data_IF_669893462848
#
_entry.id   IF_669893462848
#
_cell.length_a   1.000
_cell.length_b   1.000
_cell.length_c   1.000
_cell.angle_alpha   90.00
_cell.angle_beta   90.00
_cell.angle_gamma   90.00
#
_symmetry.space_group_name_H-M   'P 1'
#
loop_
_entity.id
_entity.type
_entity.pdbx_description
1 polymer ?
#
# COMPACT_ATOMS: atom_id res chain seq x y z
N UNK A 1 20.72 37.71 -30.10
CA UNK A 1 19.53 36.96 -29.94
C UNK A 1 20.12 35.70 -29.72
N UNK A 2 20.27 34.86 -28.56
CA UNK A 2 20.78 33.84 -28.46
C UNK A 2 19.84 32.73 -28.51
N UNK A 3 19.64 31.25 -29.09
CA UNK A 3 18.84 30.96 -29.05
C UNK A 3 19.00 29.63 -27.65
N UNK A 4 17.42 29.95 -27.38
CA UNK A 4 16.93 28.95 -26.01
C UNK A 4 16.68 27.78 -26.37
N UNK A 5 17.72 26.48 -26.40
CA UNK A 5 17.18 25.42 -26.80
C UNK A 5 16.76 24.18 -24.93
N UNK A 6 15.59 24.62 -24.92
CA UNK A 6 14.94 23.83 -24.27
C UNK A 6 14.80 22.49 -24.35
N UNK A 7 16.09 21.83 -23.61
CA UNK A 7 16.25 20.17 -23.20
C UNK A 7 15.32 20.40 -22.60
N UNK A 8 14.06 19.45 -22.85
CA UNK A 8 12.96 18.79 -21.40
C UNK A 8 14.01 17.77 -22.04
N UNK A 9 14.15 17.77 -20.59
CA UNK A 9 15.14 16.18 -20.13
C UNK A 9 13.71 15.62 -19.30
N UNK A 10 12.74 14.96 -19.61
CA UNK A 10 11.53 14.15 -19.08
C UNK A 10 11.81 13.12 -17.63
N UNK A 11 11.62 14.14 -16.73
CA UNK A 11 12.13 13.93 -15.42
C UNK A 11 11.38 11.90 -15.14
N UNK A 12 11.80 10.97 -15.83
CA UNK A 12 11.54 9.87 -15.28
C UNK A 12 12.40 9.27 -14.33
N UNK A 13 11.49 9.91 -12.71
CA UNK A 13 12.71 9.55 -11.80
C UNK A 13 11.24 8.12 -11.05
N UNK A 14 12.01 7.16 -11.75
CA UNK A 14 11.56 5.84 -10.58
C UNK A 14 10.65 6.61 -9.51
N UNK A 15 9.60 5.74 -9.47
CA UNK A 15 8.89 6.38 -8.01
C UNK A 15 9.19 5.53 -7.10
N UNK A 16 9.92 6.47 -5.97
CA UNK A 16 11.19 6.27 -5.01
C UNK A 16 10.21 5.41 -4.16
N UNK A 17 10.31 3.81 -4.15
CA UNK A 17 9.46 3.56 -2.83
C UNK A 17 9.83 4.27 -1.40
N UNK A 18 8.56 4.32 -0.72
CA UNK A 18 8.21 4.83 0.44
C UNK A 18 9.38 3.71 1.32
N UNK A 19 9.65 4.38 2.62
CA UNK A 19 10.72 3.75 3.49
C UNK A 19 9.87 2.92 4.53
N UNK A 20 8.65 2.93 4.38
CA UNK A 20 7.31 2.15 5.63
C UNK A 20 6.93 1.07 4.84
N UNK A 21 7.17 0.78 3.22
CA UNK A 21 7.02 -0.64 2.61
C UNK A 21 7.98 -0.91 2.25
N UNK A 22 9.19 -1.20 3.29
CA UNK A 22 10.47 -1.91 3.02
C UNK A 22 10.84 -2.56 4.48
N UNK A 23 10.82 -3.31 4.03
CA UNK A 23 11.56 -4.47 5.39
C UNK A 23 12.77 -3.66 5.73
N UNK A 24 12.64 -3.93 7.12
CA UNK A 24 13.89 -2.99 8.17
C UNK A 24 15.06 -3.28 7.43
N UNK A 25 15.70 -4.16 6.89
CA UNK A 25 16.95 -5.14 6.07
C UNK A 25 16.72 -4.47 5.05
N UNK A 26 15.86 -4.56 4.12
CA UNK A 26 15.84 -3.50 2.64
C UNK A 26 16.37 -2.38 3.17
N UNK A 27 15.18 -1.52 3.79
CA UNK A 27 15.74 -0.04 4.23
C UNK A 27 17.06 -0.13 4.26
N UNK A 28 17.77 -0.53 5.29
CA UNK A 28 19.11 -0.84 6.07
C UNK A 28 19.90 -0.88 4.44
N UNK A 29 19.67 -1.62 3.20
CA UNK A 29 20.44 -1.72 2.45
C UNK A 29 20.21 -1.04 1.66
N UNK A 30 19.46 0.01 1.42
CA UNK A 30 19.00 0.82 0.05
C UNK A 30 19.39 2.81 1.07
N UNK A 31 19.24 2.54 2.48
CA UNK A 31 19.82 3.56 2.66
C UNK A 31 21.19 4.04 3.40
N UNK A 32 20.99 5.45 3.51
CA UNK A 32 22.60 5.79 3.90
C UNK A 32 22.49 6.65 5.03
N UNK A 33 23.37 6.36 6.31
CA UNK A 33 23.35 7.71 7.44
C UNK A 33 24.77 8.53 7.50
N UNK A 34 25.19 9.66 6.78
CA UNK A 34 25.62 10.34 6.89
C UNK A 34 25.78 11.02 8.17
N UNK A 35 27.12 11.25 8.64
CA UNK A 35 27.07 11.58 9.72
C UNK A 35 27.24 13.59 9.42
N UNK A 36 26.78 13.76 10.74
CA UNK A 36 26.28 15.14 10.46
C UNK A 36 27.40 15.87 11.67
N UNK A 37 28.36 17.05 10.73
CA UNK A 37 29.47 17.57 11.92
C UNK A 37 28.92 19.04 12.33
N UNK A 38 28.97 19.45 13.27
CA UNK A 38 28.80 20.58 14.02
C UNK A 38 27.46 20.72 13.52
N UNK A 39 26.33 19.96 13.55
CA UNK A 39 24.50 20.10 13.80
C UNK A 39 24.58 19.51 14.95
N UNK A 40 23.31 19.94 15.52
CA UNK A 40 22.22 19.09 16.65
C UNK A 40 21.97 17.71 16.66
N UNK A 41 22.28 17.14 15.76
CA UNK A 41 22.27 15.75 15.13
C UNK A 41 23.26 15.01 15.07
N UNK A 42 23.35 14.32 15.24
CA UNK A 42 24.28 13.06 15.08
C UNK A 42 24.22 12.93 13.27
N UNK A 43 23.19 12.03 12.40
CA UNK A 43 23.36 11.57 11.57
C UNK A 43 22.05 12.01 10.52
N UNK A 44 22.21 12.37 9.43
CA UNK A 44 21.01 12.12 8.02
C UNK A 44 21.37 10.91 7.88
N UNK A 45 19.85 10.46 7.45
CA UNK A 45 19.79 9.20 7.42
C UNK A 45 19.19 9.50 6.08
N UNK A 46 19.18 9.23 4.80
CA UNK A 46 18.93 9.62 3.25
C UNK A 46 18.69 8.28 2.77
N UNK A 47 17.42 8.19 1.76
CA UNK A 47 17.00 7.51 0.63
C UNK A 47 16.28 8.13 -0.15
N UNK A 48 16.90 8.42 -1.23
CA UNK A 48 16.04 8.79 -2.43
C UNK A 48 15.61 10.36 -1.72
N UNK A 49 14.52 10.84 -2.17
CA UNK A 49 13.89 11.45 -1.77
C UNK A 49 13.42 11.65 -0.03
N UNK A 50 13.25 10.65 0.37
CA UNK A 50 13.50 10.77 2.07
C UNK A 50 14.46 10.97 2.72
N UNK A 51 14.32 11.98 3.94
CA UNK A 51 15.45 12.21 4.51
C UNK A 51 15.25 12.11 6.39
N UNK A 52 16.06 11.61 7.13
CA UNK A 52 15.45 11.93 8.20
C UNK A 52 16.87 12.05 9.38
N UNK A 53 16.80 12.29 10.61
CA UNK A 53 17.63 12.86 11.40
C UNK A 53 18.07 11.85 12.82
N UNK A 54 18.93 11.30 13.17
CA UNK A 54 18.90 10.36 14.38
C UNK A 54 20.24 10.94 15.08
N UNK A 55 19.62 10.77 16.37
CA UNK A 55 21.03 10.59 17.69
C UNK A 55 21.37 9.34 18.17
N UNK A 56 21.17 8.19 17.18
CA UNK A 56 21.96 7.12 17.88
C UNK A 56 22.92 6.60 17.80
N UNK A 57 23.79 6.18 18.77
CA UNK A 57 25.38 6.10 18.92
C UNK A 57 26.24 5.51 17.32
N UNK A 58 25.14 4.96 16.87
CA UNK A 58 26.10 4.18 15.28
C UNK A 58 25.07 4.47 13.91
N UNK A 59 26.14 4.36 13.25
CA UNK A 59 25.22 4.45 11.59
C UNK A 59 24.37 3.82 11.68
N UNK A 60 24.36 2.47 11.83
CA UNK A 60 23.58 1.30 11.94
C UNK A 60 22.31 1.52 13.05
N UNK A 61 22.08 2.02 13.91
CA UNK A 61 21.23 2.54 14.71
C UNK A 61 20.84 3.97 14.47
N UNK A 62 21.27 4.37 13.52
CA UNK A 62 20.64 5.65 12.88
C UNK A 62 19.73 5.21 11.87
N UNK A 63 20.42 4.16 10.82
CA UNK A 63 19.01 3.56 10.48
C UNK A 63 17.99 2.95 10.73
N UNK A 64 17.96 2.40 11.45
CA UNK A 64 17.21 1.59 12.40
C UNK A 64 16.25 2.78 12.94
N UNK A 65 16.31 3.15 13.86
CA UNK A 65 15.83 4.59 14.27
C UNK A 65 15.01 5.56 13.06
N UNK A 66 15.67 5.94 12.14
CA UNK A 66 14.75 6.39 11.23
C UNK A 66 13.90 5.70 10.41
N UNK A 67 14.05 4.39 10.15
CA UNK A 67 13.34 3.32 9.22
C UNK A 67 11.78 3.60 10.58
N UNK A 68 12.26 2.59 11.87
CA UNK A 68 11.28 2.92 12.70
C UNK A 68 10.11 4.67 13.17
N UNK A 69 10.95 5.34 13.00
CA UNK A 69 10.09 6.87 12.90
C UNK A 69 9.51 6.61 11.70
N UNK A 70 9.87 6.52 10.47
CA UNK A 70 9.08 6.35 9.28
C UNK A 70 7.90 4.80 9.08
N UNK A 71 7.88 3.92 10.25
CA UNK A 71 6.98 3.41 10.09
C UNK A 71 5.60 3.93 11.31
N UNK A 72 6.30 4.38 12.56
CA UNK A 72 5.32 4.96 13.13
C UNK A 72 5.05 5.99 12.62
N UNK A 73 5.56 7.42 11.84
CA UNK A 73 4.61 8.25 10.88
C UNK A 73 3.32 7.76 10.32
N UNK A 74 3.56 6.51 9.43
CA UNK A 74 2.87 5.93 8.82
C UNK A 74 1.59 5.20 9.48
N UNK A 75 1.59 4.81 10.61
CA UNK A 75 0.74 4.06 11.52
C UNK A 75 -0.21 5.55 11.95
N UNK A 76 0.45 6.26 12.87
CA UNK A 76 0.10 7.50 13.05
C UNK A 76 -0.44 8.28 12.35
N UNK A 77 -0.58 8.91 10.75
CA UNK A 77 -1.43 8.98 10.18
C UNK A 77 -2.22 8.49 9.41
N UNK A 78 -2.78 7.11 9.85
CA UNK A 78 -3.57 6.19 9.44
C UNK A 78 -4.85 6.02 10.79
N UNK A 79 -4.48 6.49 12.15
CA UNK A 79 -5.36 7.01 13.11
C UNK A 79 -6.21 7.35 12.89
N UNK A 80 -7.66 7.61 13.59
CA UNK A 80 -9.07 7.38 13.39
C UNK A 80 -9.37 9.05 13.34
N UNK A 81 -8.78 9.79 14.29
CA UNK A 81 -8.23 11.40 14.43
C UNK A 81 -7.54 12.06 13.62
N UNK A 82 -6.67 11.22 12.77
CA UNK A 82 -4.88 11.78 12.39
C UNK A 82 -5.92 12.58 11.14
N UNK A 83 -4.98 13.80 10.80
CA UNK A 83 -5.42 14.87 9.75
C UNK A 83 -5.88 14.22 8.58
N UNK A 84 -6.71 14.49 7.91
CA UNK A 84 -6.77 14.19 6.10
C UNK A 84 -5.62 15.27 5.39
N UNK A 85 -4.92 14.44 5.19
CA UNK A 85 -3.76 14.91 4.03
C UNK A 85 -3.46 14.75 2.59
N UNK A 86 -3.26 14.83 1.82
CA UNK A 86 -2.84 14.84 0.12
C UNK A 86 -1.95 13.73 0.33
N UNK A 87 -1.85 12.67 -0.29
CA UNK A 87 -0.63 11.50 -0.24
C UNK A 87 -0.60 11.10 1.15
N UNK A 88 -1.88 10.36 2.00
CA UNK A 88 -1.75 9.79 2.99
C UNK A 88 -0.92 8.53 2.92
N UNK A 89 -0.02 8.18 4.09
CA UNK A 89 0.79 7.03 3.20
C UNK A 89 -0.22 5.68 3.84
N UNK A 90 0.25 4.95 3.02
CA UNK A 90 -0.14 3.47 3.36
C UNK A 90 0.27 2.95 4.59
N UNK A 91 -0.66 2.01 5.61
CA UNK A 91 -0.38 0.84 7.04
C UNK A 91 0.85 -0.02 6.40
N UNK A 92 1.64 -0.02 7.09
CA UNK A 92 3.07 -0.63 6.75
C UNK A 92 2.54 -2.28 6.45
N UNK A 93 3.10 -3.00 5.63
CA UNK A 93 2.61 -4.61 5.79
C UNK A 93 3.11 -5.39 6.91
N UNK A 94 2.77 -6.33 7.51
CA UNK A 94 2.66 -7.41 8.59
C UNK A 94 4.43 -7.72 8.39
N UNK A 95 4.85 -7.71 7.14
CA UNK A 95 6.44 -8.51 6.87
C UNK A 95 7.40 -6.95 7.45
N UNK A 96 6.84 -5.77 7.24
CA UNK A 96 7.85 -4.74 7.66
C UNK A 96 7.50 -4.56 9.55
N UNK A 97 6.23 -4.43 9.81
CA UNK A 97 5.82 -4.64 10.87
C UNK A 97 6.35 -5.87 11.96
N UNK A 98 6.71 -6.61 11.62
CA UNK A 98 7.78 -7.66 12.15
C UNK A 98 9.28 -7.35 12.90
N UNK A 99 9.40 -6.19 12.36
CA UNK A 99 10.48 -5.34 12.94
C UNK A 99 10.67 -4.59 14.04
N UNK A 100 8.69 -4.56 14.49
CA UNK A 100 8.75 -3.18 15.13
C UNK A 100 7.48 -3.68 16.58
N UNK A 101 7.34 -4.61 17.29
CA UNK A 101 6.66 -5.04 17.84
C UNK A 101 6.28 -4.07 18.71
N UNK A 102 7.14 -3.18 19.40
CA UNK A 102 6.24 -1.56 20.17
C UNK A 102 5.35 -0.92 19.04
N UNK A 103 5.46 -0.89 17.65
CA UNK A 103 4.66 -0.48 17.10
C UNK A 103 3.43 -0.94 16.69
N UNK A 104 3.49 -2.21 16.80
CA UNK A 104 2.59 -3.39 16.97
C UNK A 104 1.70 -3.14 17.88
N UNK A 105 2.33 -3.00 19.17
CA UNK A 105 1.37 -2.94 20.32
C UNK A 105 0.47 -1.29 20.22
N UNK A 106 1.61 -0.67 20.52
CA UNK A 106 0.92 0.88 19.98
C UNK A 106 -0.55 1.07 18.86
N UNK A 107 -0.20 0.51 17.75
CA UNK A 107 -1.55 0.88 17.13
C UNK A 107 -2.18 -0.41 16.54
N UNK A 108 -2.38 -1.44 17.65
CA UNK A 108 -3.05 -2.48 17.05
C UNK A 108 -4.20 -2.02 16.63
N UNK A 109 -5.11 -1.37 16.76
CA UNK A 109 -6.77 -0.98 16.70
C UNK A 109 -6.61 -0.28 14.90
N UNK A 110 -5.46 0.44 14.62
CA UNK A 110 -5.15 1.06 13.06
C UNK A 110 -4.77 -0.61 12.24
N UNK A 111 -3.84 -1.00 12.97
CA UNK A 111 -3.06 -1.91 11.97
C UNK A 111 -4.76 -3.19 12.13
N UNK A 112 -5.50 -3.78 13.33
CA UNK A 112 -6.47 -4.35 13.05
C UNK A 112 -7.86 -3.88 11.92
N UNK A 113 -7.58 -2.01 11.88
CA UNK A 113 -8.68 -2.05 11.04
C UNK A 113 -8.18 -1.66 9.56
N UNK A 114 -7.06 -1.77 9.15
CA UNK A 114 -6.40 -1.70 8.12
C UNK A 114 -6.37 -3.27 7.39
N UNK A 115 -6.02 -4.42 8.24
CA UNK A 115 -6.01 -5.61 8.17
C UNK A 115 -7.03 -6.53 7.77
N UNK A 116 -8.19 -5.56 8.58
CA UNK A 116 -9.62 -6.36 8.23
C UNK A 116 -10.33 -6.21 7.35
N UNK A 117 -10.02 -7.20 6.18
CA UNK A 117 -10.85 -7.20 5.01
C UNK A 117 -11.80 -6.65 5.04
N UNK A 118 -12.70 -5.81 4.39
CA UNK A 118 -13.24 -4.55 4.04
C UNK A 118 -14.44 -5.48 3.73
N UNK A 119 -15.18 -6.21 4.55
CA UNK A 119 -16.45 -6.95 4.38
C UNK A 119 -17.43 -6.13 3.89
N UNK A 120 -17.53 -5.67 2.34
CA UNK A 120 -18.91 -4.95 2.09
C UNK A 120 -20.04 -6.16 2.85
N UNK A 121 -20.91 -5.61 3.16
CA UNK A 121 -22.41 -6.38 3.46
C UNK A 121 -22.53 -6.23 2.37
N UNK A 122 -22.97 -7.34 1.44
CA UNK A 122 -23.90 -7.25 0.43
C UNK A 122 -25.47 -6.62 0.73
N UNK A 123 -25.96 -5.87 -0.10
CA UNK A 123 -27.29 -5.28 0.33
C UNK A 123 -28.19 -6.49 0.35
N UNK A 124 -29.11 -6.13 1.22
CA UNK A 124 -30.32 -7.27 2.21
C UNK A 124 -30.73 -7.32 0.53
N UNK A 125 -30.86 -8.50 -0.36
CA UNK A 125 -31.17 -8.84 -1.78
C UNK A 125 -32.59 -9.94 -1.14
N UNK A 126 -33.10 -10.38 -2.06
CA UNK A 126 -34.24 -11.55 -2.15
C UNK A 126 -33.46 -12.46 -3.01
N UNK A 127 -34.01 -13.65 -2.49
CA UNK A 127 -33.87 -14.84 -3.38
C UNK A 127 -33.36 -14.94 -5.17
N UNK A 128 -34.30 -14.20 -5.81
CA UNK A 128 -34.07 -13.87 -7.20
C UNK A 128 -33.34 -13.06 -8.09
N UNK A 129 -33.11 -11.90 -6.64
CA UNK A 129 -31.60 -11.02 -7.13
C UNK A 129 -30.47 -11.55 -6.99
N UNK A 130 -30.18 -12.38 -5.43
CA UNK A 130 -29.72 -13.33 -5.14
C UNK A 130 -28.78 -14.30 -6.88
N UNK A 131 -29.64 -14.75 -6.65
CA UNK A 131 -29.51 -15.92 -8.29
C UNK A 131 -29.12 -15.17 -9.53
N UNK A 132 -29.58 -14.29 -9.39
CA UNK A 132 -29.04 -13.03 -10.82
C UNK A 132 -27.58 -12.50 -10.35
N UNK A 133 -27.21 -12.10 -9.25
CA UNK A 133 -26.15 -11.72 -8.94
C UNK A 133 -25.06 -13.24 -9.03
N UNK A 134 -25.14 -14.66 -8.73
CA UNK A 134 -24.74 -15.58 -8.84
C UNK A 134 -24.52 -15.60 -10.42
N UNK A 135 -25.57 -15.76 -11.23
CA UNK A 135 -25.56 -15.85 -12.59
C UNK A 135 -24.45 -14.77 -13.31
N UNK A 136 -24.72 -13.64 -12.71
CA UNK A 136 -23.96 -12.92 -13.47
C UNK A 136 -22.23 -12.99 -13.10
N UNK A 137 -21.77 -13.11 -11.33
CA UNK A 137 -20.77 -14.17 -11.46
C UNK A 137 -19.60 -14.99 -12.39
N UNK A 138 -20.79 -16.19 -12.79
CA UNK A 138 -20.43 -17.38 -13.13
C UNK A 138 -20.34 -16.80 -14.83
N UNK A 139 -20.74 -15.91 -15.39
CA UNK A 139 -20.85 -15.32 -16.56
C UNK A 139 -19.67 -14.47 -16.68
N UNK A 140 -19.38 -13.61 -15.78
CA UNK A 140 -17.95 -13.05 -15.94
C UNK A 140 -16.97 -14.09 -15.81
N UNK A 141 -16.76 -14.96 -15.06
CA UNK A 141 -15.99 -15.88 -14.77
C UNK A 141 -15.54 -16.92 -16.25
N UNK A 142 -16.83 -16.68 -16.98
CA UNK A 142 -16.42 -17.55 -18.47
C UNK A 142 -16.08 -16.58 -19.06
N UNK A 143 -16.45 -15.10 -19.14
CA UNK A 143 -16.28 -13.90 -19.82
C UNK A 143 -14.57 -14.15 -19.87
N UNK A 144 -14.25 -14.15 -18.79
CA UNK A 144 -12.51 -14.01 -18.09
C UNK A 144 -11.80 -15.39 -18.63
N UNK A 145 -12.36 -16.37 -18.73
CA UNK A 145 -12.09 -18.15 -19.17
C UNK A 145 -11.70 -17.92 -20.63
N UNK A 146 -12.91 -16.98 -21.61
CA UNK A 146 -12.89 -16.70 -22.80
C UNK A 146 -12.03 -15.61 -23.61
N UNK A 147 -11.12 -15.37 -22.07
CA UNK A 147 -10.30 -13.98 -22.81
C UNK A 147 -11.46 -12.52 -23.65
N UNK A 148 -12.59 -12.14 -23.44
CA UNK A 148 -13.41 -11.06 -23.28
C UNK A 148 -13.76 -10.09 -22.26
N UNK A 149 -13.00 -10.99 -20.77
CA UNK A 149 -12.85 -9.64 -20.14
C UNK A 149 -11.55 -10.30 -19.57
N UNK A 150 -10.74 -8.85 -18.96
CA UNK A 150 -9.53 -8.82 -18.36
C UNK A 150 -9.33 -7.87 -17.44
N UNK A 151 -8.46 -8.04 -16.36
CA UNK A 151 -8.39 -6.66 -15.13
C UNK A 151 -7.49 -5.90 -15.95
N UNK A 152 -7.89 -4.54 -15.70
CA UNK A 152 -7.42 -3.35 -16.15
C UNK A 152 -7.86 -2.83 -17.73
N UNK A 153 -9.21 -3.46 -18.39
CA UNK A 153 -9.15 -3.84 -19.48
C UNK A 153 -11.17 -3.59 -19.86
N UNK A 154 -11.12 -2.04 -20.23
CA UNK A 154 -12.31 -1.72 -20.66
C UNK A 154 -13.16 -1.48 -18.80
N UNK A 155 -14.50 -1.26 -19.67
CA UNK A 155 -15.33 -0.90 -18.42
C UNK A 155 -15.78 -1.63 -16.90
N UNK A 156 -15.27 -3.30 -17.60
CA UNK A 156 -15.74 -4.02 -16.47
C UNK A 156 -14.16 -4.57 -16.13
N UNK A 157 -12.88 -4.42 -17.10
CA UNK A 157 -11.80 -4.97 -16.04
C UNK A 157 -11.05 -3.79 -15.11
N UNK A 158 -11.62 -2.04 -15.47
CA UNK A 158 -11.29 -1.15 -14.49
C UNK A 158 -12.03 -1.11 -13.31
N UNK A 159 -13.34 -1.79 -13.44
CA UNK A 159 -14.29 -1.97 -11.97
C UNK A 159 -13.38 -3.81 -11.41
N UNK A 160 -13.13 -4.61 -11.83
CA UNK A 160 -11.93 -5.38 -11.39
C UNK A 160 -11.14 -5.20 -10.70
N UNK A 161 -10.52 -3.81 -10.82
CA UNK A 161 -9.09 -3.67 -10.18
C UNK A 161 -9.21 -2.53 -9.17
N UNK A 162 -10.41 -1.60 -9.12
CA UNK A 162 -10.41 -0.14 -8.99
C UNK A 162 -9.77 0.85 -9.59
N UNK A 163 -9.73 0.40 -11.04
CA UNK A 163 -9.50 1.50 -11.84
C UNK A 163 -7.73 1.21 -11.83
N UNK A 164 -7.06 -0.09 -11.32
CA UNK A 164 -5.85 -0.07 -10.69
C UNK A 164 -5.20 0.11 -9.60
N UNK A 165 -6.13 0.47 -8.36
CA UNK A 165 -6.04 0.45 -7.03
C UNK A 165 -5.30 -0.81 -6.34
N UNK A 166 -6.01 -1.99 -7.27
CA UNK A 166 -5.58 -3.49 -6.72
C UNK A 166 -5.47 -4.36 -7.51
N UNK A 167 -4.74 -5.25 -7.66
CA UNK A 167 -5.01 -6.60 -8.56
C UNK A 167 -6.32 -7.37 -8.19
N UNK A 168 -7.04 -7.37 -9.74
CA UNK A 168 -8.10 -7.98 -10.22
C UNK A 168 -8.29 -8.94 -9.80
N UNK A 169 -9.63 -9.74 -9.63
CA UNK A 169 -9.80 -11.20 -9.41
C UNK A 169 -9.72 -12.04 -10.73
N UNK A 170 -8.49 -13.19 -10.36
CA UNK A 170 -8.93 -13.89 -11.59
C UNK A 170 -10.00 -14.63 -11.70
N UNK A 171 -9.75 -16.15 -13.28
CA UNK A 171 -11.12 -16.49 -13.40
C UNK A 171 -11.43 -17.81 -12.20
N UNK A 172 -10.33 -18.14 -11.57
CA UNK A 172 -10.35 -18.91 -10.19
C UNK A 172 -10.85 -18.08 -9.12
N UNK A 173 -10.37 -16.92 -8.94
CA UNK A 173 -10.86 -16.39 -7.80
C UNK A 173 -12.51 -15.82 -8.15
N UNK A 174 -13.08 -15.66 -9.07
CA UNK A 174 -14.51 -15.71 -9.42
C UNK A 174 -15.48 -17.09 -9.30
N UNK A 175 -14.55 -17.85 -9.93
CA UNK A 175 -15.28 -19.97 -9.43
C UNK A 175 -15.24 -19.81 -7.78
N UNK A 176 -14.21 -19.37 -7.17
CA UNK A 176 -14.15 -19.43 -5.46
C UNK A 176 -14.70 -18.53 -4.65
N UNK A 177 -15.05 -17.38 -5.36
CA UNK A 177 -16.13 -16.19 -4.63
C UNK A 177 -17.54 -16.91 -4.57
N UNK A 178 -18.07 -17.45 -6.06
CA UNK A 178 -19.23 -17.82 -6.10
C UNK A 178 -19.66 -19.27 -5.33
N UNK A 179 -18.65 -20.09 -4.57
CA UNK A 179 -18.82 -20.81 -3.56
C UNK A 179 -18.91 -20.33 -2.37
N UNK A 180 -18.25 -19.40 -2.18
CA UNK A 180 -18.35 -18.60 -0.56
C UNK A 180 -19.39 -18.03 -0.27
N UNK A 181 -19.85 -17.55 -1.66
CA UNK A 181 -21.30 -16.39 -1.26
C UNK A 181 -22.43 -17.40 -0.98
N UNK A 182 -22.84 -17.82 0.17
CA UNK A 182 -24.34 -18.17 0.50
C UNK A 182 -25.44 -18.21 0.82
N UNK A 183 -26.22 -17.84 0.08
CA UNK A 183 -28.02 -17.54 0.58
C UNK A 183 -28.14 -18.47 1.81
N UNK A 184 -28.09 -17.18 3.22
CA UNK A 184 -28.67 -17.74 4.49
C UNK A 184 -30.20 -17.87 4.82
N UNK A 185 -30.56 -19.01 4.55
CA UNK A 185 -32.24 -19.49 4.54
C UNK A 185 -33.17 -19.08 5.46
#
# INVERSE_FOLDING_TARGET
MQNVETNTHANTQAAAIAPHLLTQAQFIATAQAVPLLNHGRKWDVRMGNYNSFSDADTAQAALIDAHHGAVNNALFLNEADAPEIPNKPSVPSAEVLASYPDLIEQYADVIAYSQGERSIALPAVNKAEFDAVLAALRLLGASMTGGLVRPCDGDIGEILTDNGTHEGLTAEGVDALCERIQFDS
#
